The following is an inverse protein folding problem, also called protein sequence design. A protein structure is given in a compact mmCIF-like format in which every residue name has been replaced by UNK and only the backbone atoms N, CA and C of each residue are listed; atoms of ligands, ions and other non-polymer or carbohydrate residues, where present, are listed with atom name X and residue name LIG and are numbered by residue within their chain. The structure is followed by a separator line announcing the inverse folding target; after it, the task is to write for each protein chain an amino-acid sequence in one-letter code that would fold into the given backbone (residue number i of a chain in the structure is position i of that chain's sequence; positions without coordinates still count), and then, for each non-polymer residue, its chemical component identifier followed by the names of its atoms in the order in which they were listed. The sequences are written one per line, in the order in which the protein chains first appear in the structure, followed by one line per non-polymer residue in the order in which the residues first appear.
data_IF_213281132931
#
_entry.id   IF_213281132931
#
_cell.length_a   1.000
_cell.length_b   1.000
_cell.length_c   1.000
_cell.angle_alpha   90.00
_cell.angle_beta   90.00
_cell.angle_gamma   90.00
#
_symmetry.space_group_name_H-M   'P 1'
#
loop_
_entity.id
_entity.type
_entity.pdbx_description
1 polymer ?
#
# COMPACT_ATOMS: atom_id res chain seq x y z
N UNK A 1 -5.93 29.32 -18.71
CA UNK A 1 -6.58 28.78 -17.03
C UNK A 1 -8.09 28.39 -17.60
N UNK A 2 -8.46 27.15 -17.92
CA UNK A 2 -9.37 26.16 -18.23
C UNK A 2 -9.81 25.46 -17.28
N UNK A 3 -11.20 26.22 -16.74
CA UNK A 3 -12.12 25.85 -15.33
C UNK A 3 -12.30 24.29 -15.68
N UNK A 4 -12.17 23.73 -14.58
CA UNK A 4 -12.85 22.25 -14.50
C UNK A 4 -14.55 22.52 -14.54
N UNK A 5 -15.30 21.38 -15.56
CA UNK A 5 -16.71 21.16 -15.00
C UNK A 5 -16.89 20.30 -13.98
N UNK A 6 -18.14 21.27 -12.86
CA UNK A 6 -18.50 21.09 -11.67
C UNK A 6 -19.51 19.64 -11.87
N UNK A 7 -19.42 18.80 -11.24
CA UNK A 7 -20.73 17.89 -11.20
C UNK A 7 -20.58 16.41 -11.81
N UNK A 8 -19.51 15.58 -11.51
CA UNK A 8 -19.30 14.18 -11.13
C UNK A 8 -20.48 13.80 -10.40
N UNK A 9 -21.32 12.96 -11.00
CA UNK A 9 -22.10 12.06 -10.06
C UNK A 9 -21.76 10.65 -10.34
N UNK A 10 -21.41 10.23 -9.30
CA UNK A 10 -20.59 8.63 -9.12
C UNK A 10 -23.05 7.83 -8.89
N UNK A 11 -23.04 7.27 -9.58
CA UNK A 11 -24.17 6.10 -10.26
C UNK A 11 -23.37 4.24 -9.18
N UNK A 12 -23.99 4.25 -8.08
CA UNK A 12 -23.98 3.52 -7.99
C UNK A 12 -24.93 1.87 -8.28
N UNK A 13 -24.64 1.23 -9.33
CA UNK A 13 -25.51 0.35 -9.88
C UNK A 13 -25.20 -1.43 -9.41
N UNK A 14 -26.90 -1.59 -8.61
CA UNK A 14 -26.64 -3.04 -7.90
C UNK A 14 -27.41 -3.91 -9.22
N UNK A 15 -26.77 -5.14 -9.19
CA UNK A 15 -27.15 -6.41 -10.30
C UNK A 15 -26.54 -7.59 -9.12
N UNK A 16 -27.69 -8.20 -8.84
CA UNK A 16 -27.46 -9.87 -8.13
C UNK A 16 -28.97 -10.18 -7.23
N UNK A 17 -29.27 -10.83 -7.34
CA UNK A 17 -30.13 -11.89 -5.82
C UNK A 17 -29.58 -11.95 -4.44
N UNK A 18 -29.76 -11.23 -3.44
CA UNK A 18 -29.56 -11.28 -2.11
C UNK A 18 -29.20 -12.59 -1.66
N UNK A 19 -29.17 -13.91 -2.43
CA UNK A 19 -29.27 -15.38 -2.03
C UNK A 19 -28.19 -16.02 -2.28
N UNK A 20 -27.34 -15.56 -2.23
CA UNK A 20 -25.89 -15.89 -3.14
C UNK A 20 -24.49 -15.27 -2.65
N UNK A 21 -23.59 -15.81 -2.01
CA UNK A 21 -22.93 -15.23 -1.14
C UNK A 21 -21.94 -14.23 -1.59
N UNK A 22 -21.63 -13.77 -2.94
CA UNK A 22 -21.50 -12.67 -3.56
C UNK A 22 -21.61 -11.61 -3.72
N UNK A 23 -22.00 -10.58 -3.35
CA UNK A 23 -22.22 -9.17 -3.61
C UNK A 23 -20.91 -8.62 -4.06
N UNK A 24 -21.33 -8.13 -5.33
CA UNK A 24 -20.27 -7.45 -6.48
C UNK A 24 -20.49 -6.21 -6.50
N UNK A 25 -19.96 -4.82 -6.11
CA UNK A 25 -20.11 -3.79 -6.32
C UNK A 25 -18.74 -3.29 -7.01
N UNK A 26 -19.37 -2.73 -8.33
CA UNK A 26 -18.68 -1.88 -8.84
C UNK A 26 -19.02 -0.88 -8.97
N UNK A 27 -18.23 0.25 -8.72
CA UNK A 27 -17.89 2.18 -8.72
C UNK A 27 -17.44 1.97 -10.07
N UNK A 28 -18.09 2.81 -10.26
CA UNK A 28 -17.16 3.37 -11.99
C UNK A 28 -17.19 4.73 -11.56
N UNK A 29 -16.23 5.37 -11.18
CA UNK A 29 -15.98 6.63 -10.88
C UNK A 29 -15.20 7.50 -12.53
N UNK A 30 -15.54 8.35 -13.61
CA UNK A 30 -14.77 8.69 -14.37
C UNK A 30 -13.82 9.83 -13.40
N UNK A 31 -12.64 9.01 -13.82
CA UNK A 31 -11.68 10.13 -13.19
C UNK A 31 -10.49 10.75 -14.60
N UNK A 32 -11.04 12.19 -14.34
CA UNK A 32 -9.88 13.16 -15.04
C UNK A 32 -8.83 13.47 -14.90
N UNK A 33 -7.85 12.45 -15.52
CA UNK A 33 -6.78 12.67 -15.85
C UNK A 33 -6.35 13.73 -16.49
N UNK A 34 -5.13 14.56 -17.15
CA UNK A 34 -4.85 14.68 -18.02
C UNK A 34 -4.06 14.07 -18.72
N UNK A 35 -4.20 12.82 -19.44
CA UNK A 35 -3.71 12.23 -20.17
C UNK A 35 -3.15 13.05 -21.84
N UNK A 36 -1.49 13.19 -22.15
CA UNK A 36 -0.89 14.14 -22.76
C UNK A 36 -1.96 13.36 -24.69
N UNK A 37 -2.86 12.82 -24.43
CA UNK A 37 -3.44 12.08 -25.98
C UNK A 37 -4.83 12.16 -26.14
N UNK A 38 -5.68 12.62 -24.84
CA UNK A 38 -7.07 13.03 -25.06
C UNK A 38 -7.72 11.55 -24.88
N UNK A 39 -7.11 10.27 -24.18
CA UNK A 39 -7.74 9.40 -24.09
C UNK A 39 -8.64 9.12 -22.64
N UNK A 40 -9.67 8.87 -22.71
CA UNK A 40 -10.53 8.69 -21.18
C UNK A 40 -10.40 7.38 -20.89
N UNK A 41 -9.38 6.84 -19.85
CA UNK A 41 -9.13 5.78 -18.96
C UNK A 41 -10.20 5.33 -17.85
N UNK A 42 -11.15 4.77 -18.28
CA UNK A 42 -12.31 4.04 -17.50
C UNK A 42 -11.51 2.95 -16.24
N UNK A 43 -11.44 3.54 -15.02
CA UNK A 43 -10.85 1.82 -14.34
C UNK A 43 -11.85 1.90 -13.27
N UNK A 44 -12.18 0.58 -13.25
CA UNK A 44 -13.48 -0.36 -12.55
C UNK A 44 -12.87 -0.49 -11.24
N UNK A 45 -13.58 -0.17 -10.20
CA UNK A 45 -13.46 -0.37 -8.49
C UNK A 45 -14.38 -1.61 -8.26
N UNK A 46 -13.53 -2.79 -8.13
CA UNK A 46 -14.49 -3.93 -7.37
C UNK A 46 -14.03 -4.36 -5.51
N UNK A 47 -15.08 -3.89 -5.46
CA UNK A 47 -15.14 -4.21 -3.50
C UNK A 47 -15.83 -5.77 -3.65
N UNK A 48 -15.58 -6.32 -2.87
CA UNK A 48 -15.72 -7.60 -2.45
C UNK A 48 -16.39 -8.07 -0.89
N UNK A 49 -17.27 -7.74 -0.39
CA UNK A 49 -17.59 -7.52 1.06
C UNK A 49 -17.94 -9.48 1.32
N UNK A 50 -17.10 -9.75 2.65
CA UNK A 50 -17.23 -10.98 3.01
C UNK A 50 -18.31 -10.64 4.04
N UNK A 51 -19.55 -10.90 4.26
CA UNK A 51 -20.55 -11.16 5.38
C UNK A 51 -20.06 -12.12 5.95
N UNK A 52 -19.88 -11.51 7.52
CA UNK A 52 -19.95 -11.91 8.71
C UNK A 52 -21.38 -12.93 9.03
N UNK A 53 -21.51 -14.01 10.13
CA UNK A 53 -22.64 -14.80 10.32
C UNK A 53 -23.62 -14.63 10.85
N UNK A 54 -23.96 -13.00 10.81
CA UNK A 54 -25.33 -12.40 10.88
C UNK A 54 -25.57 -11.61 9.94
N UNK A 55 -26.77 -11.82 9.10
CA UNK A 55 -26.62 -10.21 8.22
C UNK A 55 -27.38 -8.89 8.97
N UNK A 56 -26.39 -8.08 8.67
CA UNK A 56 -26.86 -6.41 9.53
C UNK A 56 -28.04 -6.21 8.59
N UNK A 57 -28.67 -5.42 8.72
CA UNK A 57 -30.07 -4.66 8.22
C UNK A 57 -29.19 -3.92 7.32
N UNK A 58 -30.15 -3.52 6.10
CA UNK A 58 -29.28 -3.24 4.72
C UNK A 58 -29.16 -1.92 5.07
N UNK A 59 -29.77 -0.92 5.72
CA UNK A 59 -29.90 0.36 6.26
C UNK A 59 -28.59 0.80 7.21
N UNK A 60 -28.10 -0.29 7.87
CA UNK A 60 -27.22 -0.27 8.79
C UNK A 60 -25.84 -0.38 8.02
N UNK A 61 -25.50 -1.49 6.84
CA UNK A 61 -24.32 -1.56 6.14
C UNK A 61 -24.72 -0.32 5.34
N UNK A 62 -25.71 0.79 4.85
CA UNK A 62 -25.53 1.45 3.52
C UNK A 62 -24.75 2.56 4.35
N UNK A 63 -25.52 3.21 5.33
CA UNK A 63 -24.74 4.08 6.98
C UNK A 63 -23.30 3.77 6.92
N UNK A 64 -23.05 2.77 7.17
CA UNK A 64 -21.81 2.65 7.51
C UNK A 64 -20.45 2.30 6.19
N UNK A 65 -21.05 2.08 5.30
CA UNK A 65 -20.53 2.22 3.60
C UNK A 65 -20.53 3.85 3.53
N UNK A 66 -21.44 4.06 4.09
CA UNK A 66 -21.39 6.09 3.43
C UNK A 66 -20.88 6.66 3.77
N UNK A 67 -20.32 6.25 5.13
CA UNK A 67 -19.33 7.39 6.64
C UNK A 67 -17.97 6.97 6.18
N UNK A 68 -17.75 5.29 5.36
CA UNK A 68 -16.52 5.22 5.60
C UNK A 68 -16.44 5.77 3.85
N UNK A 69 -17.05 6.05 2.84
CA UNK A 69 -16.96 6.48 1.56
C UNK A 69 -16.39 7.57 1.46
N UNK A 70 -17.39 8.86 2.34
CA UNK A 70 -17.32 10.40 2.35
C UNK A 70 -15.65 10.36 3.29
N UNK A 71 -15.27 9.73 4.07
CA UNK A 71 -14.01 10.29 4.81
C UNK A 71 -13.04 9.66 4.01
N UNK A 72 -12.85 8.74 3.40
CA UNK A 72 -12.33 8.37 2.09
C UNK A 72 -12.31 8.86 0.80
N UNK A 73 -13.32 9.66 0.31
CA UNK A 73 -13.18 10.99 -0.51
C UNK A 73 -12.84 11.87 -0.36
N UNK A 74 -12.39 12.36 0.90
CA UNK A 74 -12.48 13.73 1.35
C UNK A 74 -10.29 13.29 1.18
N UNK A 75 -9.70 12.12 1.34
CA UNK A 75 -9.13 11.57 1.40
C UNK A 75 -8.22 11.11 -0.31
N UNK A 76 -9.32 11.27 -1.44
CA UNK A 76 -9.26 10.80 -2.38
C UNK A 76 -9.42 12.03 -3.77
N UNK A 77 -9.94 13.78 -2.55
CA UNK A 77 -9.57 14.44 -3.53
C UNK A 77 -8.14 15.23 -4.00
N UNK A 78 -8.39 15.38 -5.32
CA UNK A 78 -6.91 15.68 -5.58
C UNK A 78 -6.22 16.64 -4.56
N UNK A 79 -5.10 15.94 -3.82
CA UNK A 79 -4.47 17.03 -2.69
C UNK A 79 -2.71 17.33 -3.34
N UNK A 80 -2.38 18.02 -2.85
CA UNK A 80 -0.82 18.32 -3.13
C UNK A 80 0.27 17.58 -1.85
N UNK A 81 1.17 17.27 -1.91
CA UNK A 81 2.10 17.06 -1.20
C UNK A 81 1.50 17.53 0.15
N UNK A 82 1.94 19.11 0.06
CA UNK A 82 1.58 19.99 0.98
C UNK A 82 0.44 20.25 1.82
N UNK A 83 -0.93 19.89 0.93
CA UNK A 83 -2.65 19.64 2.04
C UNK A 83 -2.09 18.07 2.83
N UNK A 84 -1.01 17.35 2.64
CA UNK A 84 -1.00 16.17 3.62
C UNK A 84 0.12 16.32 4.66
N UNK A 85 0.98 17.28 4.39
CA UNK A 85 1.86 17.52 5.22
C UNK A 85 1.14 18.34 6.43
N UNK A 86 0.18 19.19 5.83
CA UNK A 86 -0.89 20.11 6.94
C UNK A 86 -1.61 19.53 7.53
N UNK A 87 -2.23 18.43 6.43
CA UNK A 87 -3.50 17.41 7.67
C UNK A 87 -2.60 16.69 8.78
N UNK A 88 -1.27 16.62 8.36
CA UNK A 88 -0.64 15.59 9.32
C UNK A 88 -0.67 16.19 10.39
N UNK A 89 -0.55 17.62 10.56
CA UNK A 89 0.24 18.86 11.64
C UNK A 89 1.97 18.60 11.35
N UNK A 90 1.94 18.36 10.31
CA UNK A 90 3.63 18.51 10.10
C UNK A 90 4.45 17.31 10.84
N UNK A 91 3.59 16.12 11.83
CA UNK A 91 3.82 14.74 12.24
C UNK A 91 5.03 14.10 11.50
N UNK A 92 6.26 14.17 11.45
CA UNK A 92 6.88 12.67 11.28
C UNK A 92 7.01 11.60 11.92
N UNK A 93 6.73 10.14 11.16
CA UNK A 93 6.73 9.10 11.63
C UNK A 93 7.98 8.29 11.94
N UNK A 94 7.85 7.40 12.69
CA UNK A 94 9.13 6.81 13.01
C UNK A 94 8.47 5.24 11.79
N UNK A 95 10.15 5.28 10.76
CA UNK A 95 10.04 3.93 10.63
C UNK A 95 11.15 2.93 10.76
N UNK A 96 10.83 1.62 10.94
CA UNK A 96 11.66 0.51 11.42
C UNK A 96 11.35 -1.32 10.75
N UNK A 97 12.39 -1.76 10.10
CA UNK A 97 12.28 -2.96 9.51
C UNK A 97 12.83 -3.77 10.63
N UNK A 98 12.25 -4.52 11.65
CA UNK A 98 12.66 -5.76 12.51
C UNK A 98 13.05 -7.52 11.73
N UNK A 99 13.96 -7.68 11.65
CA UNK A 99 14.23 -9.11 11.57
C UNK A 99 13.54 -10.30 12.42
N UNK A 100 12.64 -10.76 13.11
CA UNK A 100 12.21 -11.26 14.13
C UNK A 100 12.72 -13.09 13.53
N UNK A 101 13.30 -14.10 14.67
CA UNK A 101 13.98 -14.91 14.27
C UNK A 101 12.37 -15.95 15.12
N UNK A 102 12.20 -16.77 14.05
CA UNK A 102 11.55 -18.20 14.38
C UNK A 102 12.14 -19.20 14.61
N UNK A 103 12.98 -19.44 14.09
CA UNK A 103 14.17 -20.48 14.30
C UNK A 103 15.31 -20.20 13.77
N UNK A 104 16.42 -20.83 14.04
CA UNK A 104 17.59 -20.99 13.18
C UNK A 104 18.25 -20.42 12.16
N UNK A 105 17.60 -20.80 10.99
CA UNK A 105 17.10 -21.10 9.66
C UNK A 105 15.82 -20.14 9.02
N UNK A 106 15.12 -19.26 9.99
CA UNK A 106 13.86 -19.24 9.46
C UNK A 106 13.72 -17.45 9.98
N UNK A 107 13.82 -16.34 9.32
CA UNK A 107 13.31 -15.61 9.79
C UNK A 107 12.03 -14.50 9.04
N UNK A 108 11.62 -13.47 9.61
CA UNK A 108 10.48 -13.16 9.13
C UNK A 108 10.78 -11.33 9.16
N UNK A 109 11.03 -10.92 8.41
CA UNK A 109 11.19 -9.24 7.86
C UNK A 109 9.83 -8.20 8.32
N UNK A 110 9.20 -8.09 9.59
CA UNK A 110 8.45 -7.16 10.26
C UNK A 110 8.56 -5.70 9.79
N UNK A 111 7.85 -5.25 9.89
CA UNK A 111 7.87 -3.44 9.20
C UNK A 111 7.02 -3.13 10.41
N UNK A 112 7.62 -1.95 11.17
CA UNK A 112 7.26 -1.26 12.22
C UNK A 112 6.80 0.59 11.93
N UNK A 113 5.56 0.93 12.42
CA UNK A 113 5.34 2.73 12.01
C UNK A 113 4.75 3.19 13.27
N UNK A 114 5.90 3.92 13.74
CA UNK A 114 5.71 4.42 15.32
C UNK A 114 5.49 2.99 16.21
N UNK A 115 6.18 2.14 15.83
CA UNK A 115 6.31 0.97 17.00
C UNK A 115 5.36 0.56 16.89
N UNK A 116 4.55 0.42 16.21
CA UNK A 116 2.66 -0.27 15.66
C UNK A 116 3.45 -0.81 14.14
N UNK A 117 2.67 -2.31 14.10
CA UNK A 117 2.89 -2.88 13.10
C UNK A 117 1.31 -2.68 11.74
N UNK A 118 1.68 -1.61 10.82
CA UNK A 118 0.80 -1.01 10.33
C UNK A 118 -0.06 -2.22 9.38
N UNK A 119 0.68 -3.26 9.11
CA UNK A 119 0.27 -4.22 8.11
C UNK A 119 0.37 -5.78 9.05
N UNK A 120 -1.04 -6.20 9.10
CA UNK A 120 -0.85 -7.74 9.43
C UNK A 120 0.36 -9.01 8.59
N UNK A 121 0.50 -8.72 7.10
CA UNK A 121 1.27 -8.68 6.13
C UNK A 121 2.19 -9.00 5.67
N UNK A 122 3.02 -9.57 5.29
CA UNK A 122 4.67 -9.14 4.50
C UNK A 122 4.55 -8.10 3.63
N UNK A 123 5.69 -7.19 3.75
CA UNK A 123 5.73 -6.17 2.65
C UNK A 123 7.10 -6.51 1.53
N UNK A 124 6.46 -6.31 0.22
CA UNK A 124 7.80 -6.26 -0.83
C UNK A 124 8.48 -6.06 -0.81
N UNK A 125 9.86 -6.66 -0.43
CA UNK A 125 11.19 -5.80 0.15
C UNK A 125 11.77 -5.24 -0.99
N UNK A 126 11.51 -5.36 -2.30
CA UNK A 126 12.16 -5.17 -3.46
C UNK A 126 11.41 -3.66 -3.84
N UNK A 127 10.31 -3.64 -3.94
CA UNK A 127 9.63 -2.34 -4.23
C UNK A 127 9.83 -1.33 -3.45
N UNK A 128 10.29 -1.92 -2.31
CA UNK A 128 10.99 -1.12 -0.85
C UNK A 128 12.19 -0.76 -0.92
N UNK A 129 13.18 -1.14 -1.79
CA UNK A 129 14.30 -1.16 -1.92
C UNK A 129 14.24 -0.03 -3.36
N UNK A 130 13.43 0.00 -3.96
CA UNK A 130 13.30 0.28 -5.42
C UNK A 130 13.27 1.88 -5.08
N UNK A 131 12.30 1.92 -4.08
CA UNK A 131 11.11 3.22 -3.68
C UNK A 131 12.46 4.23 -2.95
N UNK A 132 13.74 3.93 -2.29
CA UNK A 132 14.84 4.57 -1.82
C UNK A 132 15.26 4.95 -2.68
N UNK A 133 15.35 4.69 -3.89
CA UNK A 133 16.22 5.30 -5.04
C UNK A 133 15.90 6.27 -5.59
N UNK A 134 14.51 6.27 -6.18
CA UNK A 134 13.72 7.25 -6.99
C UNK A 134 13.07 8.27 -6.57
N UNK A 135 12.48 9.02 -7.04
CA UNK A 135 11.59 10.20 -6.34
C UNK A 135 10.51 9.85 -7.53
N UNK A 136 9.25 9.32 -6.69
CA UNK A 136 7.87 9.03 -7.81
C UNK A 136 7.17 8.25 -6.58
N UNK A 137 6.10 7.72 -7.49
CA UNK A 137 5.06 7.13 -7.05
C UNK A 137 5.41 5.39 -6.91
N UNK A 138 5.56 5.00 -6.36
CA UNK A 138 5.67 3.70 -5.88
C UNK A 138 4.27 2.90 -5.37
N UNK A 139 4.50 1.58 -5.50
CA UNK A 139 3.39 1.00 -5.38
C UNK A 139 3.82 -0.09 -4.42
N UNK A 140 3.64 -0.46 -3.00
CA UNK A 140 4.48 -1.28 -2.79
C UNK A 140 3.25 -2.16 -1.75
N UNK A 141 3.57 -3.40 -2.62
CA UNK A 141 2.59 -4.56 -2.23
C UNK A 141 2.20 -5.04 -0.96
N UNK A 142 1.35 -5.26 -0.08
CA UNK A 142 1.26 -6.24 1.46
C UNK A 142 0.49 -7.20 0.98
N UNK A 143 0.75 -8.50 0.16
CA UNK A 143 0.12 -9.53 0.55
C UNK A 143 0.84 -10.25 1.66
N UNK A 144 0.32 -11.24 2.47
CA UNK A 144 0.79 -12.46 3.09
C UNK A 144 2.23 -13.63 2.83
N UNK A 145 1.81 -13.64 1.34
CA UNK A 145 3.08 -13.65 0.02
C UNK A 145 3.86 -12.36 -0.51
N UNK A 146 3.57 -11.24 -0.48
CA UNK A 146 4.58 -10.34 -1.04
C UNK A 146 4.34 -10.10 -2.98
N UNK A 147 3.46 -10.84 -2.99
CA UNK A 147 2.97 -11.06 -4.58
C UNK A 147 1.72 -9.86 -5.39
N UNK A 148 2.07 -9.28 -6.02
CA UNK A 148 1.57 -8.24 -6.77
C UNK A 148 0.09 -8.64 -7.36
N UNK A 149 -0.32 -9.91 -7.70
CA UNK A 149 -1.17 -10.48 -8.60
C UNK A 149 -1.67 -11.61 -7.20
N UNK A 150 -1.39 -11.52 -5.98
CA UNK A 150 -2.25 -12.40 -5.16
C UNK A 150 -3.87 -11.93 -5.33
N UNK A 151 -4.75 -12.89 -5.08
CA UNK A 151 -6.01 -12.87 -4.74
C UNK A 151 -6.45 -11.90 -3.81
N UNK A 152 -5.67 -11.46 -2.88
CA UNK A 152 -6.28 -11.10 -1.85
C UNK A 152 -5.57 -9.38 -1.72
N UNK A 153 -5.61 -8.45 -2.55
CA UNK A 153 -4.71 -7.34 -2.83
C UNK A 153 -5.44 -6.36 -2.10
N UNK A 154 -4.86 -6.36 -0.86
CA UNK A 154 -4.46 -4.45 -0.55
C UNK A 154 -3.78 -3.69 -1.19
N UNK A 155 -4.61 -2.89 -1.39
CA UNK A 155 -3.88 -1.40 -2.49
C UNK A 155 -3.04 -0.90 -2.01
N UNK A 156 -2.16 -1.64 -1.01
CA UNK A 156 -1.05 -1.42 -0.67
C UNK A 156 -0.27 -0.40 0.01
N UNK A 157 1.02 0.84 -0.40
CA UNK A 157 1.80 1.51 0.03
C UNK A 157 1.86 1.98 -1.02
N UNK A 158 1.31 2.97 -1.41
CA UNK A 158 1.70 4.19 -2.34
C UNK A 158 2.76 5.40 -1.68
N UNK A 159 3.98 5.02 -2.02
CA UNK A 159 5.36 6.16 -1.62
C UNK A 159 5.04 7.23 -2.83
N UNK A 160 5.39 8.60 -1.93
CA UNK A 160 6.24 9.94 -2.57
C UNK A 160 7.19 10.82 -2.25
N UNK A 161 7.93 10.58 -2.82
CA UNK A 161 8.74 11.47 -2.72
C UNK A 161 8.67 12.97 -2.69
N UNK A 162 8.90 13.97 -1.37
CA UNK A 162 9.10 15.72 -2.20
C UNK A 162 9.91 16.15 -0.81
N UNK A 163 11.09 16.71 -1.86
CA UNK A 163 11.46 17.40 -0.53
C UNK A 163 12.85 16.36 0.51
N UNK A 164 13.12 16.72 1.25
CA UNK A 164 12.94 16.16 2.84
C UNK A 164 12.50 15.22 3.04
N UNK A 165 11.23 15.01 2.68
CA UNK A 165 9.77 14.10 2.96
C UNK A 165 9.67 13.10 2.44
N UNK A 166 9.26 11.44 2.97
CA UNK A 166 8.47 10.41 2.10
C UNK A 166 6.66 10.10 2.65
N UNK A 167 5.86 10.65 2.03
CA UNK A 167 4.33 10.72 2.24
C UNK A 167 4.46 9.04 1.84
N UNK A 168 4.16 8.42 3.13
CA UNK A 168 3.42 6.87 2.68
C UNK A 168 1.65 7.39 2.52
N UNK A 169 0.83 6.72 1.47
CA UNK A 169 -0.63 6.63 1.33
C UNK A 169 -0.99 4.61 1.64
N UNK A 170 -1.48 4.29 2.97
CA UNK A 170 -1.21 3.04 3.26
C UNK A 170 -2.87 3.17 2.94
N UNK A 171 -2.99 2.20 2.63
CA UNK A 171 -4.56 1.50 2.17
C UNK A 171 -4.60 0.15 2.85
N UNK A 172 -6.09 -0.25 3.23
CA UNK A 172 -5.78 -1.11 4.44
C UNK A 172 -7.72 -1.61 4.21
N UNK A 173 -7.45 -2.78 4.58
CA UNK A 173 -8.82 -3.42 4.09
C UNK A 173 -10.12 -2.63 5.60
N UNK A 174 -9.61 -2.04 6.34
CA UNK A 174 -10.24 -0.93 7.50
C UNK A 174 -10.43 0.44 6.94
N UNK A 175 -9.73 0.74 5.92
CA UNK A 175 -9.72 2.36 5.73
C UNK A 175 -7.91 2.55 5.69
N UNK A 176 -8.07 3.65 5.24
CA UNK A 176 -6.72 4.43 5.08
C UNK A 176 -5.79 5.25 5.84
N UNK A 177 -4.61 5.11 5.87
CA UNK A 177 -3.32 6.49 7.25
C UNK A 177 -2.68 6.74 6.15
N UNK A 178 -1.87 7.93 6.11
CA UNK A 178 -1.20 8.12 5.87
C UNK A 178 -0.30 8.62 6.82
N UNK A 179 1.56 8.41 6.49
CA UNK A 179 2.36 8.70 7.34
C UNK A 179 3.35 9.50 6.67
N UNK A 180 4.00 10.19 7.69
CA UNK A 180 4.79 11.34 7.00
C UNK A 180 6.32 10.91 7.40
N UNK A 181 7.19 10.47 6.82
CA UNK A 181 9.15 10.29 7.10
C UNK A 181 9.87 11.57 6.82
N UNK A 182 10.60 11.77 7.63
CA UNK A 182 12.24 11.79 7.17
C UNK A 182 12.90 11.29 5.75
N UNK A 183 13.17 11.99 4.62
CA UNK A 183 13.93 10.83 3.68
C UNK A 183 15.30 9.88 4.12
N UNK A 184 15.54 10.58 4.72
CA UNK A 184 17.15 10.14 5.48
C UNK A 184 16.78 8.76 6.16
N UNK A 185 15.96 9.25 6.89
CA UNK A 185 15.70 8.20 8.33
C UNK A 185 14.90 7.06 7.42
N UNK A 186 13.71 7.46 6.40
CA UNK A 186 13.07 6.41 5.61
C UNK A 186 14.27 4.92 4.57
N UNK A 187 15.21 5.80 4.19
CA UNK A 187 16.10 5.48 3.43
C UNK A 187 17.03 4.55 4.17
N UNK A 188 17.62 5.02 5.27
CA UNK A 188 18.68 3.93 6.00
C UNK A 188 17.96 2.89 6.95
N UNK A 189 16.72 3.44 7.35
CA UNK A 189 15.85 2.31 7.94
C UNK A 189 15.82 1.19 6.63
N UNK A 190 15.43 1.50 5.45
CA UNK A 190 15.19 0.16 4.57
C UNK A 190 16.14 -0.85 4.21
N UNK A 191 17.34 0.45 4.02
CA UNK A 191 18.67 -0.17 3.98
C UNK A 191 19.60 -0.91 5.03
N UNK A 192 19.41 -0.75 5.81
CA UNK A 192 19.45 -1.32 7.13
C UNK A 192 18.79 -3.11 7.67
N UNK A 193 17.78 -2.16 7.40
CA UNK A 193 16.84 -4.05 7.28
C UNK A 193 17.06 -4.75 5.98
N UNK A 194 17.17 -4.60 5.04
CA UNK A 194 17.48 -5.60 4.17
C UNK A 194 19.07 -5.92 3.80
N UNK A 195 19.97 -5.24 4.09
CA UNK A 195 20.82 -5.71 4.76
C UNK A 195 21.16 -6.80 5.51
N UNK A 196 20.16 -6.91 6.43
CA UNK A 196 20.57 -7.77 7.63
C UNK A 196 19.73 -9.07 6.94
N UNK A 197 18.80 -9.27 6.08
CA UNK A 197 18.06 -10.30 5.12
C UNK A 197 18.66 -10.46 4.48
N UNK A 198 19.68 -9.70 3.31
CA UNK A 198 20.34 -10.57 2.20
C UNK A 198 21.90 -10.94 3.32
N UNK A 199 22.12 -10.26 4.24
CA UNK A 199 23.35 -11.00 4.93
C UNK A 199 23.03 -12.09 5.18
N UNK A 200 21.96 -12.66 5.81
CA UNK A 200 21.37 -13.66 6.69
C UNK A 200 20.91 -15.07 5.75
N UNK A 201 20.26 -14.02 4.49
CA UNK A 201 20.08 -15.53 3.36
C UNK A 201 21.67 -15.84 3.03
N UNK A 202 22.69 -15.25 2.46
CA UNK A 202 24.30 -15.40 2.11
C UNK A 202 24.65 -16.00 3.34
N UNK A 203 24.67 -16.55 4.28
CA UNK A 203 25.21 -17.48 5.33
C UNK A 203 24.88 -18.56 5.01
N UNK A 204 23.71 -18.55 4.55
CA UNK A 204 23.45 -20.40 4.34
C UNK A 204 22.23 -20.27 3.27
N UNK A 205 22.05 -21.18 2.14
CA UNK A 205 21.36 -21.54 1.15
C UNK A 205 19.89 -22.28 1.69
N UNK A 206 19.97 -22.88 3.28
CA UNK A 206 18.84 -23.17 4.06
C UNK A 206 18.27 -22.10 4.76
N UNK A 207 18.68 -21.00 4.46
CA UNK A 207 18.05 -19.78 5.47
C UNK A 207 16.56 -19.56 4.64
N UNK A 208 16.05 -19.26 5.43
CA UNK A 208 14.55 -18.42 4.86
C UNK A 208 14.13 -17.70 5.35
N UNK A 209 14.01 -16.61 5.00
CA UNK A 209 13.63 -14.99 5.11
C UNK A 209 12.09 -15.13 4.56
N UNK A 210 10.92 -14.63 5.38
CA UNK A 210 9.66 -14.24 4.76
C UNK A 210 9.77 -12.66 4.64
N UNK A 211 9.21 -11.81 3.39
CA UNK A 211 8.57 -12.41 2.19
C UNK A 211 9.34 -13.02 0.84
N UNK A 212 10.70 -13.31 1.06
CA UNK A 212 12.00 -13.65 0.56
C UNK A 212 12.10 -14.89 0.07
N UNK A 213 10.86 -15.80 -0.08
CA UNK A 213 10.91 -17.13 -0.24
C UNK A 213 11.42 -18.15 -1.02
N UNK A 214 11.69 -17.62 -2.08
CA UNK A 214 12.16 -18.07 -3.18
C UNK A 214 13.42 -17.90 -3.83
N UNK A 215 13.90 -18.76 -4.53
CA UNK A 215 15.51 -18.76 -5.05
C UNK A 215 14.95 -16.95 -6.20
N UNK A 216 14.28 -17.49 -7.04
CA UNK A 216 13.94 -15.91 -7.24
C UNK A 216 13.84 -14.90 -6.87
N UNK A 217 13.19 -14.58 -5.71
CA UNK A 217 13.21 -13.31 -4.73
C UNK A 217 14.31 -13.18 -4.37
N UNK A 218 15.06 -13.79 -3.71
CA UNK A 218 16.55 -13.59 -3.25
C UNK A 218 17.74 -12.73 -4.24
N UNK A 219 17.47 -13.47 -5.58
CA UNK A 219 17.70 -12.89 -6.53
C UNK A 219 17.27 -11.82 -6.95
N UNK A 220 16.41 -11.04 -7.04
CA UNK A 220 15.60 -10.27 -7.46
C UNK A 220 15.94 -9.24 -5.68
N UNK A 221 15.75 -9.47 -4.80
CA UNK A 221 16.34 -8.73 -3.61
C UNK A 221 18.12 -8.53 -3.93
N UNK A 222 18.88 -9.16 -4.22
CA UNK A 222 19.69 -8.71 -4.07
C UNK A 222 20.39 -8.06 -5.39
N UNK A 223 19.56 -7.95 -6.02
CA UNK A 223 19.62 -7.01 -7.30
C UNK A 223 18.93 -5.50 -6.78
N UNK A 224 18.15 -5.56 -6.05
CA UNK A 224 17.56 -4.26 -6.21
C UNK A 224 18.57 -3.82 -4.62
N UNK A 225 19.13 -4.64 -3.71
CA UNK A 225 19.73 -3.88 -2.94
C UNK A 225 21.20 -3.57 -3.24
N UNK A 226 21.80 -4.43 -4.15
CA UNK A 226 23.36 -3.82 -4.77
C UNK A 226 22.71 -2.42 -5.71
N UNK A 227 21.87 -2.13 -6.25
CA UNK A 227 21.18 -0.74 -6.85
C UNK A 227 21.12 0.44 -5.97
N UNK A 228 20.17 -0.31 -4.57
CA UNK A 228 20.04 0.81 -3.93
C UNK A 228 21.53 1.08 -2.59
N UNK A 229 22.66 0.59 -2.95
CA UNK A 229 23.47 1.27 -2.02
C UNK A 229 24.68 1.27 -3.19
N UNK A 230 24.54 2.25 -4.01
CA UNK A 230 25.13 2.19 -4.88
C UNK A 230 26.69 1.51 -5.95
N UNK A 231 26.18 0.12 -6.09
CA UNK A 231 27.47 -0.16 -6.58
C UNK A 231 27.59 -0.03 -7.99
#
# INVERSE_FOLDING_TARGET
MTALPPGGSARIHWSGLLSQHESTIALAVPWPEPTLHGMVVVRSLSMSIQQSNAPLPAETMEHMLSRNVERDAALLAPRTFQDYVRLLGGKVSTLKLELRVENPNERWLTLKVDGGTPYGSAICTVNLLDSTRLSGDFHIFTCACGHAGCNRIYRGVRVVHEGACTLWKAYYAKGRKLFLFDREQYRAEILRGCTEVVDFLRESPENFCSPVESPTRRKWLERAYFQATGG
#
